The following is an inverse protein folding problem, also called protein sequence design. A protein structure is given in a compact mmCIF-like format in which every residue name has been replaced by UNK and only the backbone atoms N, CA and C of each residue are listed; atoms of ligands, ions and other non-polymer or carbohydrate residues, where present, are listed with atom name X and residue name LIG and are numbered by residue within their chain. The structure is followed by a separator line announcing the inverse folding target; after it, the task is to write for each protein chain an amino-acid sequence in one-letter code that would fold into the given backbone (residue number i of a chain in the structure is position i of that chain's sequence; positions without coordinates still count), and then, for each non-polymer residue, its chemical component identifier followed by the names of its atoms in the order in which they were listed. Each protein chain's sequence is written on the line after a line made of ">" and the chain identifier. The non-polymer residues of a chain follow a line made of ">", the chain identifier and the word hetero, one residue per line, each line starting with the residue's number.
data_IF_659476713508
#
_entry.id   IF_659476713508
#
_cell.length_a   1.000
_cell.length_b   1.000
_cell.length_c   1.000
_cell.angle_alpha   90.00
_cell.angle_beta   90.00
_cell.angle_gamma   90.00
#
_symmetry.space_group_name_H-M   'P 1'
#
loop_
_entity.id
_entity.type
_entity.pdbx_description
1 polymer ?
#
# COMPACT_ATOMS: atom_id res chain seq x y z
N UNK A 1 -33.13 2.43 9.69
CA UNK A 1 -33.54 2.67 11.34
C UNK A 1 -33.56 4.47 10.86
N UNK A 2 -34.67 4.76 11.63
CA UNK A 2 -35.21 6.35 11.60
C UNK A 2 -34.86 6.98 12.26
N UNK A 3 -33.83 8.11 12.28
CA UNK A 3 -33.77 9.44 13.07
C UNK A 3 -34.34 10.64 11.97
N UNK A 4 -35.30 11.70 13.04
CA UNK A 4 -36.03 12.64 12.82
C UNK A 4 -36.39 12.47 11.05
N UNK A 5 -37.24 11.62 10.71
CA UNK A 5 -37.84 11.03 9.70
C UNK A 5 -37.39 10.72 8.33
N UNK A 6 -35.86 10.76 8.66
CA UNK A 6 -35.12 10.21 7.69
C UNK A 6 -33.99 8.81 7.64
N UNK A 7 -34.91 8.75 6.62
CA UNK A 7 -34.31 6.95 6.35
C UNK A 7 -32.40 7.17 5.81
N UNK A 8 -31.91 6.68 7.33
CA UNK A 8 -30.78 6.35 7.23
C UNK A 8 -30.26 5.68 6.26
N UNK A 9 -30.78 4.45 5.73
CA UNK A 9 -30.69 3.21 5.11
C UNK A 9 -30.05 2.52 5.91
N UNK A 10 -29.95 1.00 5.44
CA UNK A 10 -29.15 -0.13 6.51
C UNK A 10 -28.00 -0.07 5.74
N UNK A 11 -26.95 0.00 6.38
CA UNK A 11 -25.51 -0.70 5.55
C UNK A 11 -25.52 -2.36 6.26
N UNK A 12 -25.11 -3.10 4.66
CA UNK A 12 -24.87 -4.49 4.88
C UNK A 12 -23.27 -4.78 4.79
N UNK A 13 -22.79 -5.56 5.10
CA UNK A 13 -21.56 -5.75 5.43
C UNK A 13 -21.31 -7.51 4.85
N UNK A 14 -20.86 -7.96 3.86
CA UNK A 14 -20.50 -9.12 3.42
C UNK A 14 -19.50 -9.81 3.37
N UNK A 15 -19.18 -11.05 3.95
CA UNK A 15 -17.58 -11.79 4.34
C UNK A 15 -17.30 -12.75 3.22
N UNK A 16 -16.89 -13.28 2.33
CA UNK A 16 -16.82 -13.98 1.48
C UNK A 16 -18.37 -14.48 0.53
N UNK A 17 -19.01 -13.86 0.21
CA UNK A 17 -20.16 -13.67 -0.62
C UNK A 17 -20.21 -14.65 -1.83
N UNK A 18 -20.83 -15.97 -1.52
CA UNK A 18 -21.15 -16.59 -3.23
C UNK A 18 -21.93 -15.74 -4.03
N UNK A 19 -21.53 -15.96 -5.37
CA UNK A 19 -21.44 -15.33 -6.57
C UNK A 19 -23.19 -15.63 -7.00
N UNK A 20 -23.48 -15.70 -6.23
CA UNK A 20 -25.80 -16.72 -6.07
C UNK A 20 -26.16 -16.02 -4.88
N UNK A 21 -25.42 -15.57 -4.27
CA UNK A 21 -25.88 -14.24 -3.24
C UNK A 21 -25.98 -13.09 -3.21
N UNK A 22 -24.72 -12.28 -3.91
CA UNK A 22 -24.76 -11.71 -4.51
C UNK A 22 -25.42 -10.78 -5.57
N UNK A 23 -26.00 -12.16 -6.47
CA UNK A 23 -27.10 -11.61 -7.70
C UNK A 23 -28.62 -11.27 -7.18
N UNK A 24 -28.52 -12.60 -5.99
CA UNK A 24 -30.08 -12.50 -5.17
C UNK A 24 -30.07 -11.35 -4.74
N UNK A 25 -29.31 -10.65 -4.06
CA UNK A 25 -29.34 -8.93 -3.41
C UNK A 25 -29.52 -8.00 -4.55
N UNK A 26 -28.20 -8.23 -5.83
CA UNK A 26 -28.74 -7.43 -6.73
C UNK A 26 -29.59 -7.43 -7.44
N UNK A 27 -30.54 -8.58 -7.62
CA UNK A 27 -32.04 -8.71 -8.00
C UNK A 27 -32.92 -8.19 -7.32
N UNK A 28 -32.78 -8.39 -5.87
CA UNK A 28 -33.53 -7.60 -4.55
C UNK A 28 -34.09 -6.36 -4.93
N UNK A 29 -32.27 -5.44 -4.71
CA UNK A 29 -32.56 -4.35 -4.68
C UNK A 29 -32.22 -3.50 -5.65
N UNK A 30 -32.28 -3.70 -6.75
CA UNK A 30 -31.91 -3.47 -8.34
C UNK A 30 -31.47 -2.17 -8.32
N UNK A 31 -32.21 -1.13 -7.72
CA UNK A 31 -32.04 0.43 -8.15
C UNK A 31 -31.41 1.01 -6.29
N UNK A 32 -31.58 0.63 -5.37
CA UNK A 32 -31.27 0.74 -3.83
C UNK A 32 -30.29 0.51 -2.88
N UNK A 33 -29.19 0.86 -3.65
CA UNK A 33 -27.71 0.40 -2.95
C UNK A 33 -26.68 0.93 -3.37
N UNK A 34 -25.72 1.11 -2.54
CA UNK A 34 -24.48 1.78 -3.00
C UNK A 34 -23.20 1.10 -2.41
N UNK A 35 -22.46 0.93 -2.92
CA UNK A 35 -21.21 -0.12 -2.73
C UNK A 35 -20.62 1.45 -2.33
N UNK A 36 -20.42 1.27 -0.76
CA UNK A 36 -19.85 1.89 -0.05
C UNK A 36 -17.74 1.61 -0.19
N UNK A 37 -17.82 0.51 0.00
CA UNK A 37 -15.96 -0.01 0.18
C UNK A 37 -16.10 -1.64 -0.43
N UNK A 38 -15.37 -1.69 -0.80
CA UNK A 38 -14.73 -3.75 -1.08
C UNK A 38 -13.43 -3.97 -0.52
N UNK A 39 -13.54 -4.84 0.20
CA UNK A 39 -11.92 -5.07 0.46
C UNK A 39 -11.23 -6.08 -0.11
N UNK A 40 -10.35 -6.65 -0.63
CA UNK A 40 -9.32 -7.37 -1.24
C UNK A 40 -7.77 -7.92 -0.93
N UNK A 41 -7.82 -8.98 -1.00
CA UNK A 41 -6.72 -9.51 -0.27
C UNK A 41 -6.27 -10.47 -0.82
N UNK A 42 -4.25 -10.59 -0.74
CA UNK A 42 -3.68 -11.32 -1.15
C UNK A 42 -2.66 -12.04 0.06
N UNK A 43 -2.74 -13.29 -0.12
CA UNK A 43 -1.98 -13.78 0.96
C UNK A 43 -0.65 -14.33 0.32
N UNK A 44 0.50 -14.23 0.86
CA UNK A 44 1.88 -14.47 0.10
C UNK A 44 1.88 -15.55 1.35
N UNK A 45 3.13 -16.30 1.23
CA UNK A 45 3.41 -17.20 1.85
C UNK A 45 5.00 -17.78 1.00
N UNK A 46 5.94 -17.81 2.35
CA UNK A 46 7.30 -18.82 2.38
C UNK A 46 7.80 -19.02 3.17
N UNK A 47 9.10 -19.18 3.02
CA UNK A 47 9.42 -20.38 4.53
C UNK A 47 10.22 -19.40 5.34
N UNK A 48 9.80 -18.12 5.14
CA UNK A 48 10.07 -17.46 6.18
C UNK A 48 9.74 -15.96 6.33
N UNK A 49 8.18 -16.23 7.11
CA UNK A 49 7.55 -15.24 7.19
C UNK A 49 7.66 -13.81 7.68
N UNK A 50 8.52 -13.70 8.58
CA UNK A 50 9.24 -12.87 9.39
C UNK A 50 10.12 -11.85 8.80
N UNK A 51 11.07 -12.08 7.59
CA UNK A 51 11.55 -12.07 6.38
C UNK A 51 10.91 -10.99 5.57
N UNK A 52 10.05 -12.05 5.13
CA UNK A 52 8.95 -11.41 4.01
C UNK A 52 8.12 -10.60 4.53
N UNK A 53 7.61 -10.77 5.82
CA UNK A 53 6.74 -9.09 6.46
C UNK A 53 7.73 -8.22 5.98
N UNK A 54 8.87 -8.11 6.61
CA UNK A 54 9.39 -6.88 6.71
C UNK A 54 10.23 -6.28 5.50
N UNK A 55 10.39 -7.17 4.26
CA UNK A 55 10.94 -6.85 3.01
C UNK A 55 9.68 -6.35 2.26
N UNK A 56 8.33 -6.70 2.43
CA UNK A 56 7.51 -5.93 2.39
C UNK A 56 6.95 -4.65 2.80
N UNK A 57 7.01 -4.59 4.54
CA UNK A 57 6.68 -3.20 4.82
C UNK A 57 8.00 -2.00 4.46
N UNK A 58 9.34 -2.76 4.70
CA UNK A 58 10.00 -1.57 4.05
C UNK A 58 10.04 -1.27 2.23
N UNK A 59 9.26 -1.95 1.52
CA UNK A 59 9.60 -1.54 0.44
C UNK A 59 8.42 -1.58 -0.27
N UNK A 60 7.11 -1.43 0.23
CA UNK A 60 6.09 -1.33 -0.04
C UNK A 60 5.68 -0.59 -0.47
N UNK A 61 5.27 0.80 -1.51
CA UNK A 61 4.58 1.81 -1.52
C UNK A 61 2.92 1.73 -3.07
N UNK A 62 2.74 2.96 -2.03
CA UNK A 62 1.29 2.57 -3.12
C UNK A 62 1.16 4.39 -3.89
N UNK A 63 1.00 4.55 -4.99
CA UNK A 63 0.95 5.73 -5.69
C UNK A 63 -0.36 6.29 -5.23
N UNK A 64 -0.03 7.74 -5.16
CA UNK A 64 -0.84 8.24 -4.47
C UNK A 64 -1.73 8.28 -3.37
N UNK A 65 -0.99 7.87 -2.04
CA UNK A 65 -1.76 7.54 -0.80
C UNK A 65 -2.22 8.09 -0.69
N UNK A 66 -2.73 9.39 -0.65
CA UNK A 66 -3.78 10.00 -0.16
C UNK A 66 -2.82 10.85 1.15
N UNK A 67 -4.10 10.55 2.50
CA UNK A 67 -3.70 10.84 3.34
C UNK A 67 -2.63 9.72 4.37
N UNK A 68 -1.70 10.79 5.25
CA UNK A 68 -0.79 9.99 5.97
C UNK A 68 -1.33 9.40 7.60
N UNK A 69 -0.48 8.31 7.87
CA UNK A 69 -0.69 7.81 8.71
C UNK A 69 -0.38 8.16 9.94
N UNK A 70 -1.53 8.17 11.44
CA UNK A 70 -1.32 9.24 12.12
C UNK A 70 -0.95 7.83 13.22
N UNK A 71 -0.84 7.03 13.27
CA UNK A 71 -0.87 5.73 14.15
C UNK A 71 -0.23 4.98 13.47
N UNK A 72 1.31 4.41 14.74
CA UNK A 72 2.19 3.04 14.14
C UNK A 72 1.30 1.31 14.86
N UNK A 73 1.42 0.49 14.45
CA UNK A 73 0.74 -0.55 14.77
C UNK A 73 1.91 -1.47 14.46
N UNK A 74 2.34 -2.52 15.52
CA UNK A 74 3.78 -3.30 15.51
C UNK A 74 3.28 -4.10 14.76
N UNK A 75 2.65 -4.75 14.23
CA UNK A 75 1.52 -6.22 13.75
C UNK A 75 1.28 -6.00 12.46
N UNK A 76 1.10 -4.72 12.26
CA UNK A 76 0.19 -4.14 10.53
C UNK A 76 1.03 -2.71 10.08
N UNK A 77 1.51 -2.87 9.27
CA UNK A 77 1.93 -1.81 7.92
C UNK A 77 0.99 -0.83 7.59
N UNK A 78 -0.01 0.11 7.65
CA UNK A 78 -0.67 0.85 6.69
C UNK A 78 -0.10 1.90 5.52
N UNK A 79 0.26 2.20 4.69
CA UNK A 79 0.68 2.71 3.74
C UNK A 79 0.06 3.76 3.30
N UNK A 80 -0.87 3.95 4.22
CA UNK A 80 -1.94 5.34 3.98
C UNK A 80 -3.24 5.04 4.92
N UNK A 81 -3.39 6.49 5.33
CA UNK A 81 -4.61 6.60 6.38
C UNK A 81 -5.89 5.92 5.86
N UNK A 82 -6.06 4.43 6.07
CA UNK A 82 -7.34 4.01 5.37
C UNK A 82 -8.54 4.32 6.10
N UNK A 83 -8.66 5.56 7.01
CA UNK A 83 -9.84 5.87 7.14
C UNK A 83 -10.35 7.56 6.19
N UNK A 84 -9.25 8.05 6.84
CA UNK A 84 -9.50 9.16 5.81
C UNK A 84 -8.85 9.79 4.30
N UNK A 85 -8.45 8.29 3.74
CA UNK A 85 -7.91 8.18 2.35
C UNK A 85 -9.53 8.13 1.74
N UNK A 86 -9.51 8.68 0.31
CA UNK A 86 -11.15 8.38 0.14
C UNK A 86 -11.33 7.85 -1.16
N UNK A 87 -10.31 7.04 -1.62
CA UNK A 87 -10.61 6.16 -3.04
C UNK A 87 -10.06 4.62 -2.81
N UNK A 88 -8.82 4.63 -1.68
CA UNK A 88 -8.32 3.12 -1.17
C UNK A 88 -7.79 3.33 0.41
N UNK A 89 -7.80 2.21 0.59
CA UNK A 89 -6.63 1.85 1.79
C UNK A 89 -5.87 0.93 1.72
N UNK A 90 -4.79 0.64 2.04
CA UNK A 90 -4.12 -0.61 2.11
C UNK A 90 -3.12 -0.86 3.49
N UNK A 91 -3.23 -2.15 3.90
CA UNK A 91 -2.30 -2.37 4.89
C UNK A 91 -1.20 -3.97 4.46
N UNK A 92 -0.47 -4.11 5.23
CA UNK A 92 0.44 -5.14 5.81
C UNK A 92 0.28 -5.47 6.46
N UNK A 93 0.32 -7.23 7.08
CA UNK A 93 0.31 -7.67 7.94
C UNK A 93 0.78 -9.19 8.25
N UNK A 94 0.71 -9.94 9.45
CA UNK A 94 0.99 -11.03 9.83
C UNK A 94 -0.84 -11.34 9.99
N UNK A 95 -1.29 -12.30 9.07
CA UNK A 95 -2.43 -13.27 8.71
C UNK A 95 -2.36 -14.45 10.02
N UNK A 96 -2.57 -14.52 11.05
CA UNK A 96 -2.90 -15.69 12.00
C UNK A 96 -4.11 -16.53 11.66
N UNK A 97 -4.09 -17.32 11.34
CA UNK A 97 -5.15 -18.25 10.96
C UNK A 97 -4.77 -19.76 11.16
N UNK A 98 -5.91 -20.68 11.49
CA UNK A 98 -5.68 -22.21 11.34
C UNK A 98 -4.96 -22.67 10.44
N UNK A 99 -4.42 -22.21 9.64
CA UNK A 99 -3.67 -22.92 8.25
C UNK A 99 -2.47 -22.36 8.22
N UNK A 100 -2.14 -21.43 8.46
CA UNK A 100 -0.79 -21.43 8.88
C UNK A 100 -0.72 -19.46 9.01
N UNK A 101 0.44 -19.30 8.95
CA UNK A 101 0.72 -17.55 9.25
C UNK A 101 1.62 -16.34 7.93
N UNK A 102 0.60 -17.07 6.56
CA UNK A 102 0.52 -16.25 5.85
C UNK A 102 1.02 -14.47 6.29
N UNK A 103 2.01 -13.68 5.25
CA UNK A 103 1.99 -12.22 5.53
C UNK A 103 0.63 -11.75 3.95
N UNK A 104 -0.35 -11.15 4.56
CA UNK A 104 -1.07 -10.64 4.04
C UNK A 104 -1.15 -9.04 3.50
N UNK A 105 -1.12 -8.95 2.09
CA UNK A 105 -1.93 -7.46 1.13
C UNK A 105 -3.09 -7.31 1.12
N UNK A 106 -3.56 -6.28 1.85
CA UNK A 106 -5.00 -5.84 1.55
C UNK A 106 -5.46 -4.52 1.13
N UNK A 107 -5.90 -4.50 0.01
CA UNK A 107 -6.30 -3.42 -0.72
C UNK A 107 -7.80 -2.81 -0.48
N UNK A 108 -8.38 -2.36 0.32
CA UNK A 108 -9.48 -1.85 0.01
C UNK A 108 -10.17 -0.75 -0.42
N UNK A 109 -10.53 -0.70 -1.56
CA UNK A 109 -10.99 -0.10 -2.23
C UNK A 109 -12.22 0.74 -2.02
N UNK A 110 -12.50 1.89 -2.02
CA UNK A 110 -13.33 2.75 -1.58
C UNK A 110 -14.60 3.57 -2.52
N UNK A 111 -15.89 4.05 -2.22
CA UNK A 111 -16.81 4.31 -3.07
C UNK A 111 -16.18 5.66 -4.08
N UNK A 112 -14.96 6.37 -4.47
CA UNK A 112 -15.06 7.14 -5.01
C UNK A 112 -13.94 6.72 -6.07
N UNK A 113 -13.60 5.33 -5.86
CA UNK A 113 -12.68 4.51 -6.48
C UNK A 113 -13.53 3.90 -7.43
N UNK A 114 -15.00 3.41 -7.60
CA UNK A 114 -15.75 2.54 -8.30
C UNK A 114 -16.99 3.45 -9.20
N UNK A 115 -16.59 5.01 -8.23
CA UNK A 115 -17.59 5.58 -9.19
C UNK A 115 -16.79 6.27 -10.18
N UNK A 116 -15.23 6.72 -9.85
CA UNK A 116 -14.75 6.97 -11.17
C UNK A 116 -14.24 6.17 -12.23
N UNK A 117 -14.97 4.70 -12.07
CA UNK A 117 -14.81 3.82 -12.83
C UNK A 117 -16.46 2.79 -13.78
N UNK A 118 -17.38 4.24 -13.03
CA UNK A 118 -18.49 3.37 -13.41
C UNK A 118 -18.73 2.40 -12.80
N UNK A 119 -18.67 1.82 -11.84
CA UNK A 119 -18.81 0.42 -11.29
C UNK A 119 -20.02 0.65 -10.39
N UNK A 120 -20.95 0.48 -10.83
CA UNK A 120 -22.47 0.30 -9.88
C UNK A 120 -23.02 -1.00 -9.07
N UNK A 121 -22.68 -2.06 -9.50
CA UNK A 121 -22.61 -3.57 -9.59
C UNK A 121 -21.51 -4.17 -8.60
N UNK A 122 -22.14 -4.62 -7.50
CA UNK A 122 -21.44 -5.69 -6.62
C UNK A 122 -20.68 -7.04 -7.56
N UNK A 123 -21.59 -7.34 -8.27
CA UNK A 123 -21.11 -8.57 -8.92
C UNK A 123 -19.82 -7.94 -10.20
N UNK A 124 -20.08 -6.74 -10.50
CA UNK A 124 -18.82 -6.21 -11.35
C UNK A 124 -17.60 -5.86 -10.47
N UNK A 125 -18.02 -5.55 -9.15
CA UNK A 125 -16.88 -4.75 -8.09
C UNK A 125 -16.06 -6.02 -7.84
N UNK A 126 -16.87 -7.31 -7.47
CA UNK A 126 -16.14 -8.44 -6.79
C UNK A 126 -15.45 -9.51 -8.49
N UNK A 127 -15.77 -9.04 -9.60
CA UNK A 127 -15.21 -9.54 -10.94
C UNK A 127 -13.87 -8.80 -10.90
N UNK A 128 -13.32 -7.93 -10.38
CA UNK A 128 -12.07 -7.12 -10.64
C UNK A 128 -10.83 -7.89 -10.37
N UNK A 129 -10.16 -7.75 -11.23
CA UNK A 129 -8.75 -8.58 -11.04
C UNK A 129 -7.92 -7.97 -10.17
N UNK A 130 -7.05 -9.22 -9.86
CA UNK A 130 -5.84 -8.55 -8.56
C UNK A 130 -5.33 -7.48 -9.23
N UNK A 131 -4.86 -7.99 -10.61
CA UNK A 131 -3.67 -6.85 -11.05
C UNK A 131 -4.48 -5.42 -11.21
N UNK A 132 -5.47 -5.29 -11.39
CA UNK A 132 -6.44 -3.69 -11.40
C UNK A 132 -6.84 -3.39 -10.28
N UNK A 133 -6.86 -4.60 -9.27
CA UNK A 133 -6.65 -3.66 -7.85
C UNK A 133 -5.42 -3.10 -7.08
N UNK A 134 -4.68 -3.71 -7.37
CA UNK A 134 -3.22 -3.93 -6.96
C UNK A 134 -2.13 -3.32 -8.07
N UNK A 135 -2.86 -2.19 -8.58
CA UNK A 135 -2.02 -1.71 -9.77
C UNK A 135 -1.16 -0.12 -9.84
N UNK A 136 -1.72 0.00 -8.22
CA UNK A 136 -1.12 1.59 -7.60
C UNK A 136 -0.44 1.62 -6.14
N UNK A 137 -0.06 -0.52 -6.20
CA UNK A 137 0.95 -0.97 -5.46
C UNK A 137 2.23 -1.10 -6.05
N UNK A 138 3.33 -0.60 -5.32
CA UNK A 138 4.99 -0.78 -5.92
C UNK A 138 5.75 -0.96 -4.66
N UNK A 139 6.94 -1.93 -5.22
CA UNK A 139 7.90 -2.17 -4.62
C UNK A 139 9.10 -1.37 -4.87
N UNK A 140 9.43 -0.55 -3.86
CA UNK A 140 10.91 0.23 -4.35
C UNK A 140 11.96 0.04 -3.65
N UNK A 141 13.55 0.01 -4.38
CA UNK A 141 14.51 0.05 -3.35
C UNK A 141 15.30 1.59 -3.17
N UNK A 142 15.76 1.98 -1.83
CA UNK A 142 16.08 3.02 -1.82
C UNK A 142 17.66 3.39 -2.31
N UNK A 143 18.29 4.26 -3.60
CA UNK A 143 19.47 3.86 -4.10
C UNK A 143 20.37 4.88 -3.07
N UNK A 144 20.85 5.09 -1.52
CA UNK A 144 21.90 5.95 -1.49
C UNK A 144 23.44 6.52 -2.33
N UNK A 145 24.20 5.79 -2.95
CA UNK A 145 24.62 6.03 -4.10
C UNK A 145 24.50 7.64 -4.93
N UNK A 146 22.68 7.28 -5.43
CA UNK A 146 21.93 8.28 -6.06
C UNK A 146 21.88 8.95 -5.56
N UNK A 147 20.93 9.09 -4.17
CA UNK A 147 20.91 10.57 -3.38
C UNK A 147 22.24 10.83 -3.03
N UNK A 148 23.21 10.56 -2.38
CA UNK A 148 24.60 11.25 -1.75
C UNK A 148 25.52 12.06 -3.61
N UNK A 149 24.61 11.43 -4.59
CA UNK A 149 25.56 11.95 -5.79
C UNK A 149 24.51 13.42 -6.16
N UNK A 150 23.44 13.83 -5.99
CA UNK A 150 22.55 14.53 -6.09
C UNK A 150 22.90 15.85 -4.82
N UNK A 151 23.06 15.39 -3.50
CA UNK A 151 23.32 16.02 -2.55
C UNK A 151 24.43 16.92 -2.21
N UNK A 152 25.32 15.94 -2.68
CA UNK A 152 27.33 16.13 -2.36
C UNK A 152 27.84 17.23 -3.54
N UNK A 153 26.62 17.36 -4.71
CA UNK A 153 27.60 18.53 -5.75
C UNK A 153 27.84 19.49 -5.54
N UNK A 154 28.52 20.06 -5.37
CA UNK A 154 30.18 21.39 -5.55
C UNK A 154 31.04 21.64 -4.57
N UNK A 155 32.28 20.80 -4.51
CA UNK A 155 33.29 21.56 -4.25
C UNK A 155 34.54 20.65 -4.99
N UNK A 156 35.56 21.78 -5.19
CA UNK A 156 36.18 21.35 -6.13
C UNK A 156 37.59 20.73 -5.44
N UNK A 157 37.67 19.97 -4.25
CA UNK A 157 38.34 19.35 -3.93
C UNK A 157 38.32 17.81 -3.49
N UNK A 158 38.98 17.36 -4.11
CA UNK A 158 39.19 15.45 -4.33
C UNK A 158 39.09 14.78 -2.46
N UNK A 159 40.09 15.04 -2.23
CA UNK A 159 41.07 14.24 -1.20
C UNK A 159 39.92 14.83 0.10
N UNK A 160 39.88 16.19 0.60
CA UNK A 160 38.50 16.50 1.84
C UNK A 160 37.05 15.81 1.42
N UNK A 161 37.20 15.44 -0.09
CA UNK A 161 35.84 15.31 0.28
C UNK A 161 35.36 13.37 0.03
N UNK A 162 36.84 12.57 -0.10
CA UNK A 162 36.44 11.29 -0.09
C UNK A 162 36.20 10.91 1.83
N UNK A 163 37.08 11.93 2.19
CA UNK A 163 36.78 11.76 3.76
C UNK A 163 35.05 12.28 4.34
N UNK A 164 34.84 13.43 3.81
CA UNK A 164 33.56 14.36 4.57
C UNK A 164 32.43 13.19 3.62
N UNK A 165 32.69 13.10 2.73
CA UNK A 165 31.59 11.90 1.77
C UNK A 165 31.80 10.46 2.65
N UNK A 166 32.72 10.07 3.10
CA UNK A 166 32.63 8.53 3.79
C UNK A 166 31.91 9.17 4.82
N UNK A 167 32.17 9.92 5.83
CA UNK A 167 31.71 10.16 7.02
C UNK A 167 30.08 11.10 7.26
N UNK A 168 29.64 11.63 6.19
CA UNK A 168 28.08 12.38 5.70
C UNK A 168 27.38 11.23 5.48
N UNK A 169 28.15 10.14 4.71
CA UNK A 169 27.46 8.75 4.08
C UNK A 169 27.06 8.07 4.77
N UNK A 170 27.68 7.97 6.10
CA UNK A 170 27.73 7.15 7.38
C UNK A 170 26.40 7.51 7.88
N UNK A 171 26.08 9.49 8.26
CA UNK A 171 25.03 9.97 8.65
C UNK A 171 24.00 9.56 7.93
N UNK A 172 24.11 9.70 6.84
CA UNK A 172 22.74 9.98 5.70
C UNK A 172 22.54 8.18 6.00
N UNK A 173 23.10 7.35 6.00
CA UNK A 173 23.17 5.08 5.87
C UNK A 173 22.27 5.43 7.41
N UNK A 174 22.99 6.07 8.54
CA UNK A 174 22.25 5.80 9.88
C UNK A 174 20.58 6.48 10.00
N UNK A 175 20.72 7.95 9.73
CA UNK A 175 19.64 8.33 8.88
C UNK A 175 18.28 7.51 8.34
N UNK A 176 18.63 7.23 7.20
CA UNK A 176 17.73 6.45 6.32
C UNK A 176 17.45 5.12 6.98
N UNK A 177 18.54 4.16 7.54
CA UNK A 177 17.88 3.01 8.17
C UNK A 177 17.07 3.55 9.29
N UNK A 178 16.98 4.60 9.93
CA UNK A 178 16.03 4.45 11.33
C UNK A 178 14.72 5.16 10.59
N UNK A 179 14.55 5.70 9.43
CA UNK A 179 13.49 6.31 8.94
C UNK A 179 13.29 4.48 8.63
N UNK A 180 13.78 4.31 7.70
CA UNK A 180 13.56 2.84 7.36
C UNK A 180 12.45 1.79 8.22
N UNK A 181 13.09 2.20 9.66
CA UNK A 181 12.79 1.21 10.67
C UNK A 181 11.67 2.18 11.53
N UNK A 182 11.37 3.13 11.05
CA UNK A 182 10.30 3.60 11.81
C UNK A 182 9.45 3.95 11.71
N UNK A 183 7.94 3.57 12.53
CA UNK A 183 6.84 3.15 12.46
C UNK A 183 5.58 4.90 12.03
N UNK A 184 6.75 5.85 11.71
CA UNK A 184 5.81 7.06 11.62
C UNK A 184 5.51 7.08 10.29
N UNK A 185 4.45 7.86 10.06
CA UNK A 185 3.60 7.35 8.74
C UNK A 185 3.37 6.29 7.89
N UNK A 186 3.66 5.51 8.68
CA UNK A 186 3.47 4.14 7.47
C UNK A 186 4.71 3.67 7.71
N UNK A 187 6.00 4.01 7.92
CA UNK A 187 7.27 3.60 7.73
C UNK A 187 8.09 3.50 6.07
N UNK A 188 9.29 2.70 6.46
CA UNK A 188 9.71 1.55 5.17
C UNK A 188 9.69 3.25 4.64
N UNK A 189 9.47 2.76 2.53
CA UNK A 189 9.67 3.66 1.15
C UNK A 189 9.16 5.40 1.82
N UNK A 190 8.30 5.12 2.29
CA UNK A 190 7.36 6.25 2.50
C UNK A 190 8.53 7.63 3.10
N UNK A 191 8.96 6.80 4.49
CA UNK A 191 9.57 8.39 5.10
C UNK A 191 10.17 8.45 4.69
N UNK A 192 11.34 7.59 4.25
CA UNK A 192 12.31 7.81 3.48
C UNK A 192 12.16 8.98 2.40
N UNK A 193 11.19 8.53 1.19
CA UNK A 193 10.64 9.60 0.30
C UNK A 193 10.89 10.74 1.06
N UNK A 194 9.97 10.86 2.12
CA UNK A 194 9.88 12.35 2.49
C UNK A 194 11.13 12.73 3.03
N UNK A 195 11.82 12.17 3.93
CA UNK A 195 13.08 12.33 4.34
C UNK A 195 14.10 12.40 2.80
N UNK A 196 14.28 12.18 1.77
CA UNK A 196 15.04 12.76 0.25
C UNK A 196 14.29 14.04 0.06
N UNK A 197 13.09 14.24 0.08
CA UNK A 197 12.38 15.50 0.14
C UNK A 197 13.04 16.81 0.89
N UNK A 198 13.12 16.31 1.57
CA UNK A 198 13.17 17.64 2.84
C UNK A 198 14.92 18.17 2.48
N UNK A 199 15.61 17.64 1.80
CA UNK A 199 16.87 17.59 1.06
C UNK A 199 17.08 18.22 -0.39
N UNK A 200 15.52 18.81 -0.49
CA UNK A 200 15.15 19.29 -1.82
C UNK A 200 15.48 18.78 -3.14
N UNK A 201 15.99 17.17 -2.73
CA UNK A 201 16.00 15.95 -3.87
C UNK A 201 14.98 15.49 -4.65
N UNK A 202 14.49 15.15 -5.75
CA UNK A 202 13.11 14.66 -6.18
C UNK A 202 13.38 13.15 -5.52
N UNK A 203 12.65 12.97 -4.90
CA UNK A 203 12.35 11.10 -4.71
C UNK A 203 12.44 10.18 -5.65
N UNK A 204 11.52 10.53 -6.59
CA UNK A 204 11.51 9.59 -7.83
C UNK A 204 13.17 9.01 -8.14
N UNK A 205 13.73 10.08 -8.59
CA UNK A 205 15.17 9.88 -9.12
C UNK A 205 16.27 9.00 -8.06
N UNK A 206 15.70 8.51 -7.06
CA UNK A 206 16.46 8.54 -5.67
C UNK A 206 15.91 6.39 -5.43
N UNK A 207 14.92 6.38 -6.00
CA UNK A 207 14.36 4.61 -6.06
C UNK A 207 14.45 3.82 -7.12
N UNK A 208 14.20 3.02 -6.93
CA UNK A 208 14.71 1.40 -8.07
C UNK A 208 13.30 0.53 -8.03
N UNK A 209 12.40 0.22 -8.88
CA UNK A 209 11.46 -0.44 -8.44
C UNK A 209 11.90 -2.03 -8.26
N UNK A 210 12.07 -2.86 -7.37
CA UNK A 210 12.83 -3.96 -7.09
C UNK A 210 12.18 -5.19 -7.76
N UNK A 211 13.36 -6.20 -8.32
CA UNK A 211 13.59 -7.39 -9.12
C UNK A 211 11.75 -7.98 -9.45
N UNK A 212 11.85 -8.24 -7.91
CA UNK A 212 10.16 -9.10 -7.66
C UNK A 212 8.91 -8.12 -8.06
N UNK A 213 9.26 -6.95 -8.37
CA UNK A 213 7.94 -6.60 -8.62
C UNK A 213 7.01 -7.13 -9.64
N UNK A 214 8.17 -7.05 -11.02
CA UNK A 214 7.97 -8.25 -12.53
C UNK A 214 7.42 -9.20 -12.04
N UNK A 215 7.66 -10.09 -11.10
CA UNK A 215 7.26 -11.56 -10.67
C UNK A 215 5.97 -11.55 -10.00
N UNK A 216 5.80 -10.55 -8.86
CA UNK A 216 4.57 -10.54 -8.28
C UNK A 216 3.54 -9.72 -9.62
N UNK A 217 3.40 -8.71 -10.66
CA UNK A 217 2.98 -8.25 -11.13
C UNK A 217 2.02 -9.52 -12.63
N UNK A 218 3.32 -10.30 -12.82
CA UNK A 218 3.16 -11.49 -13.28
C UNK A 218 2.14 -12.62 -12.68
N UNK A 219 2.41 -13.27 -11.72
CA UNK A 219 1.71 -13.76 -10.63
C UNK A 219 0.05 -13.57 -10.38
N UNK A 220 -0.18 -12.46 -10.39
CA UNK A 220 -1.66 -11.63 -9.88
C UNK A 220 -2.00 -11.50 -11.66
N UNK A 221 -1.70 -10.87 -12.54
CA UNK A 221 -2.31 -10.68 -13.61
C UNK A 221 -3.13 -11.61 -14.59
N UNK A 222 -4.75 -11.27 -14.75
CA UNK A 222 -5.38 -12.04 -14.82
C UNK A 222 -6.46 -13.14 -13.66
N UNK A 223 -5.37 -13.02 -12.75
CA UNK A 223 -6.38 -13.55 -11.37
C UNK A 223 -7.61 -13.29 -10.80
N UNK A 224 -8.47 -13.94 -10.39
CA UNK A 224 -9.52 -13.52 -9.84
C UNK A 224 -9.55 -13.77 -8.47
N UNK A 225 -10.36 -12.80 -7.78
CA UNK A 225 -10.49 -13.11 -6.04
C UNK A 225 -11.57 -14.65 -5.99
N UNK A 226 -11.34 -15.13 -5.23
CA UNK A 226 -12.13 -16.48 -4.77
C UNK A 226 -13.09 -15.34 -3.87
N UNK A 227 -14.74 -15.58 -4.18
CA UNK A 227 -15.43 -14.88 -3.61
C UNK A 227 -16.67 -15.77 -2.70
#
# INVERSE_FOLDING_TARGET
>A
MFINNMYFGTSLTLHHPSSRFVNFIEFTFKVAYRISEVEFSIDIISSDQLSLLRLLQITSYIKNPGKAVSLAYNETTYLNDNRKSSTKGAKIYHKKDEFGEPVRLEMRMKRRYFQKRNINKMSTALSLSAEMIFSDWTFKMFELKKFMKKTLVNHEDKEVMIILNQFQGRLFEVGFFSAFNSNEDGGGVRIVRKYVKDFNVDPDSCFTSLPFEKDFFKVISGNKFII
#
